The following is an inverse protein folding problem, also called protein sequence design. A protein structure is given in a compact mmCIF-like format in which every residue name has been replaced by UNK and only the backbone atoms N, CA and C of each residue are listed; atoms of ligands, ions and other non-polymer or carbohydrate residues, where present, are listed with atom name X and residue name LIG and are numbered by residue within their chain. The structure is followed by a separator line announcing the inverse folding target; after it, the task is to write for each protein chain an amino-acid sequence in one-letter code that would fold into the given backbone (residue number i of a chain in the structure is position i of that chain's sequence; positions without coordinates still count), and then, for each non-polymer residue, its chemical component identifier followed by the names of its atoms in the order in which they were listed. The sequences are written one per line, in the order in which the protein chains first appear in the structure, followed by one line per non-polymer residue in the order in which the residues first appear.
data_IF_573567304321
#
_entry.id   IF_573567304321
#
_cell.length_a   1.000
_cell.length_b   1.000
_cell.length_c   1.000
_cell.angle_alpha   90.00
_cell.angle_beta   90.00
_cell.angle_gamma   90.00
#
_symmetry.space_group_name_H-M   'P 1'
#
loop_
_entity.id
_entity.type
_entity.pdbx_description
1 polymer ?
#
# COMPACT_ATOMS: atom_id res chain seq x y z
N UNK A 1 -14.92 22.15 20.17
CA UNK A 1 -14.95 22.06 18.56
C UNK A 1 -13.64 20.61 18.66
N UNK A 2 -13.60 20.09 19.69
CA UNK A 2 -12.59 18.71 19.80
C UNK A 2 -13.38 17.16 19.84
N UNK A 3 -14.82 17.43 20.09
CA UNK A 3 -15.05 15.87 19.73
C UNK A 3 -15.78 15.59 17.99
N UNK A 4 -16.11 16.77 17.81
CA UNK A 4 -16.74 16.24 15.65
C UNK A 4 -15.66 15.88 15.12
N UNK A 5 -13.94 16.59 15.05
CA UNK A 5 -13.52 15.88 14.76
C UNK A 5 -12.89 13.89 14.66
N UNK A 6 -13.10 13.79 16.27
CA UNK A 6 -13.50 12.04 16.36
C UNK A 6 -14.00 11.37 15.67
N UNK A 7 -15.60 12.14 15.20
CA UNK A 7 -16.55 10.84 14.49
C UNK A 7 -16.22 11.51 13.04
N UNK A 8 -15.84 11.85 12.66
CA UNK A 8 -15.17 11.67 10.70
C UNK A 8 -14.49 10.72 11.12
N UNK A 9 -13.52 10.34 11.46
CA UNK A 9 -12.49 9.12 11.27
C UNK A 9 -13.13 7.64 11.66
N UNK A 10 -14.33 8.06 12.41
CA UNK A 10 -14.97 6.63 12.39
C UNK A 10 -15.35 6.30 11.50
N UNK A 11 -15.81 7.07 9.93
CA UNK A 11 -16.99 6.23 9.31
C UNK A 11 -15.92 5.80 7.98
N UNK A 12 -14.57 5.80 8.09
CA UNK A 12 -13.78 5.49 6.80
C UNK A 12 -12.73 4.33 6.49
N UNK A 13 -12.98 3.46 7.67
CA UNK A 13 -11.94 2.01 7.91
C UNK A 13 -12.97 0.74 7.80
N UNK A 14 -13.79 0.69 7.06
CA UNK A 14 -14.14 -1.03 6.83
C UNK A 14 -13.74 -1.32 6.02
N UNK A 15 -12.63 -2.37 5.66
CA UNK A 15 -12.85 -3.51 4.72
C UNK A 15 -11.94 -3.58 3.48
N UNK A 16 -11.03 -4.67 3.34
CA UNK A 16 -10.18 -4.54 2.31
C UNK A 16 -8.93 -3.52 1.81
N UNK A 17 -7.95 -3.59 1.83
CA UNK A 17 -7.31 -2.58 1.06
C UNK A 17 -7.33 -2.09 0.19
N UNK A 18 -8.52 -2.01 -0.35
CA UNK A 18 -9.04 -0.92 -1.07
C UNK A 18 -9.42 0.36 -0.75
N UNK A 19 -8.30 0.76 -0.18
CA UNK A 19 -8.33 1.93 0.34
C UNK A 19 -8.35 3.41 -0.72
N UNK A 20 -9.87 3.89 -0.11
CA UNK A 20 -10.20 5.23 -1.08
C UNK A 20 -9.34 6.11 0.41
N UNK A 21 -7.91 6.66 0.00
CA UNK A 21 -7.82 7.34 0.94
C UNK A 21 -8.02 8.90 0.50
N UNK A 22 -9.32 9.43 1.09
CA UNK A 22 -9.67 11.13 1.07
C UNK A 22 -8.51 11.51 1.94
N UNK A 23 -7.59 11.76 1.08
CA UNK A 23 -6.84 13.58 1.18
C UNK A 23 -7.16 14.41 0.96
N UNK A 24 -8.03 15.12 1.51
CA UNK A 24 -8.47 16.26 0.71
C UNK A 24 -6.88 17.67 0.98
N UNK A 25 -5.63 17.67 -0.28
CA UNK A 25 -4.93 18.95 0.18
C UNK A 25 -4.55 18.81 -1.19
N UNK A 26 -4.40 20.23 -2.35
CA UNK A 26 -3.72 20.08 -3.44
C UNK A 26 -2.21 19.66 -3.13
N UNK A 27 -2.04 18.32 -3.25
CA UNK A 27 -0.19 17.57 -2.97
C UNK A 27 0.34 18.53 -4.29
N UNK A 28 0.69 19.79 -4.12
CA UNK A 28 1.70 20.48 -4.94
C UNK A 28 2.95 20.18 -4.34
N UNK A 29 3.08 19.25 -3.51
CA UNK A 29 4.63 18.89 -3.29
C UNK A 29 4.34 17.32 -3.58
N UNK A 30 5.05 16.62 -4.99
CA UNK A 30 6.02 15.53 -5.25
C UNK A 30 6.60 14.87 -4.06
N UNK A 31 6.44 14.10 -3.32
CA UNK A 31 7.34 14.03 -2.75
C UNK A 31 8.41 12.91 -2.98
N UNK A 32 9.30 13.62 -3.45
CA UNK A 32 10.29 12.86 -4.10
C UNK A 32 11.47 11.91 -3.36
N UNK A 33 11.58 11.08 -3.27
CA UNK A 33 11.98 9.94 -3.05
C UNK A 33 13.82 10.84 -2.67
N UNK A 34 14.76 10.78 -1.68
CA UNK A 34 15.80 11.79 -1.71
C UNK A 34 16.93 10.50 -2.13
N UNK A 35 16.69 9.25 -2.21
CA UNK A 35 17.23 8.70 -3.02
C UNK A 35 17.23 7.98 -3.80
N UNK A 36 16.06 8.67 -4.87
CA UNK A 36 15.92 8.18 -6.10
C UNK A 36 16.90 9.01 -6.73
N UNK A 37 17.80 8.42 -7.25
CA UNK A 37 19.20 9.22 -8.41
C UNK A 37 18.74 7.50 -9.13
N UNK A 38 18.08 7.70 -10.01
CA UNK A 38 17.84 7.13 -11.49
C UNK A 38 18.88 7.97 -12.60
N UNK A 39 19.94 8.11 -12.36
CA UNK A 39 20.35 8.84 -13.68
C UNK A 39 21.06 8.12 -14.84
N UNK A 40 19.72 7.05 -15.39
CA UNK A 40 20.59 6.18 -16.60
C UNK A 40 19.72 6.47 -17.31
N UNK A 41 19.15 6.83 -18.25
CA UNK A 41 18.68 6.83 -19.73
C UNK A 41 18.69 4.68 -19.52
N UNK A 42 17.79 4.30 -19.22
CA UNK A 42 16.59 3.21 -19.48
C UNK A 42 16.54 3.53 -21.04
N UNK A 43 17.92 3.03 -22.27
CA UNK A 43 17.74 3.60 -23.14
C UNK A 43 15.72 2.68 -23.32
N UNK A 44 15.29 3.10 -24.41
CA UNK A 44 14.18 2.38 -25.15
C UNK A 44 14.68 1.12 -25.68
N UNK A 45 15.00 0.29 -24.91
CA UNK A 45 15.28 -0.96 -25.42
C UNK A 45 13.38 -1.88 -24.97
N UNK A 46 13.28 -1.85 -26.06
CA UNK A 46 12.31 -2.71 -26.19
C UNK A 46 11.89 -3.92 -25.39
N UNK A 47 10.84 -2.98 -24.41
CA UNK A 47 11.23 -4.49 -23.57
C UNK A 47 10.34 -5.70 -23.77
N UNK A 48 10.89 -6.36 -24.48
CA UNK A 48 10.47 -7.68 -24.86
C UNK A 48 9.70 -8.60 -24.12
N UNK A 49 8.66 -8.50 -23.90
CA UNK A 49 7.68 -9.21 -22.55
C UNK A 49 7.97 -10.89 -23.63
N UNK A 50 8.38 -11.40 -23.60
CA UNK A 50 8.34 -13.06 -23.88
C UNK A 50 6.73 -13.76 -22.55
N UNK A 51 5.93 -13.01 -23.19
CA UNK A 51 4.63 -13.65 -22.93
C UNK A 51 5.21 -15.50 -23.33
N UNK A 52 5.25 -15.75 -22.58
CA UNK A 52 5.20 -17.68 -22.57
C UNK A 52 3.49 -18.06 -22.71
N UNK A 53 3.43 -17.73 -24.06
CA UNK A 53 2.13 -18.52 -24.46
C UNK A 53 2.09 -19.86 -24.22
N UNK A 54 2.25 -20.76 -23.27
CA UNK A 54 1.95 -21.70 -23.50
C UNK A 54 0.20 -22.15 -23.34
N UNK A 55 -0.65 -22.73 -24.10
CA UNK A 55 -1.63 -22.37 -25.09
C UNK A 55 -2.39 -23.19 -23.57
N UNK A 56 -3.70 -22.41 -23.35
CA UNK A 56 -4.60 -22.71 -23.05
C UNK A 56 -5.79 -21.87 -22.75
N UNK A 57 -6.87 -21.95 -23.29
CA UNK A 57 -7.94 -20.80 -23.95
C UNK A 57 -8.39 -20.14 -21.95
N UNK A 58 -7.82 -19.05 -21.83
CA UNK A 58 -7.95 -17.99 -20.59
C UNK A 58 -9.60 -17.99 -20.58
N UNK A 59 -10.17 -19.19 -19.65
CA UNK A 59 -11.09 -18.62 -18.58
C UNK A 59 -10.96 -17.19 -18.25
N UNK A 60 -11.79 -16.32 -19.07
CA UNK A 60 -12.15 -14.47 -18.70
C UNK A 60 -12.57 -15.25 -16.84
N UNK A 61 -11.85 -14.21 -16.37
CA UNK A 61 -11.59 -14.49 -15.02
C UNK A 61 -12.80 -13.67 -14.92
N UNK A 62 -14.21 -13.93 -14.05
CA UNK A 62 -15.60 -13.52 -13.81
C UNK A 62 -14.93 -12.51 -12.97
N UNK A 63 -15.47 -11.07 -13.73
CA UNK A 63 -15.19 -9.45 -12.61
C UNK A 63 -15.89 -9.81 -11.61
N UNK A 64 -15.38 -9.57 -9.92
CA UNK A 64 -15.72 -9.56 -9.19
C UNK A 64 -17.04 -8.82 -9.33
N UNK A 65 -18.42 -8.96 -8.96
CA UNK A 65 -19.22 -8.06 -9.43
C UNK A 65 -19.70 -7.04 -8.02
N UNK A 66 -18.92 -7.01 -6.97
CA UNK A 66 -19.00 -6.74 -5.68
C UNK A 66 -17.25 -5.78 -5.74
N UNK A 67 -16.51 -5.64 -6.51
CA UNK A 67 -15.45 -4.98 -6.78
C UNK A 67 -15.82 -3.56 -6.35
N UNK A 68 -15.20 -2.76 -5.81
CA UNK A 68 -14.58 -1.39 -5.53
C UNK A 68 -14.63 -0.97 -7.18
N UNK A 69 -15.02 0.55 -7.96
CA UNK A 69 -15.16 1.18 -8.83
C UNK A 69 -15.14 3.06 -9.07
N UNK A 70 -14.07 2.93 -9.81
CA UNK A 70 -14.20 4.32 -10.18
C UNK A 70 -15.23 4.45 -11.54
N UNK A 71 -16.36 5.32 -11.63
CA UNK A 71 -17.11 5.92 -12.61
C UNK A 71 -17.09 6.85 -12.94
N UNK A 72 -16.47 7.56 -14.24
CA UNK A 72 -16.67 9.48 -14.17
C UNK A 72 -16.30 10.00 -12.96
N UNK A 73 -15.14 9.54 -12.33
CA UNK A 73 -14.39 10.51 -11.38
C UNK A 73 -15.17 10.33 -10.17
N UNK A 74 -16.27 9.59 -10.21
CA UNK A 74 -16.94 9.07 -8.65
C UNK A 74 -16.16 7.55 -8.29
N UNK A 75 -16.10 7.27 -6.99
CA UNK A 75 -15.96 6.25 -6.76
C UNK A 75 -17.17 5.67 -5.81
N UNK A 76 -17.30 4.22 -6.18
CA UNK A 76 -18.33 3.79 -5.19
C UNK A 76 -17.58 1.99 -4.68
N UNK A 77 -18.21 2.06 -3.43
CA UNK A 77 -17.90 0.81 -2.47
C UNK A 77 -18.49 -0.32 -3.30
N UNK A 78 -18.17 -1.74 -2.54
CA UNK A 78 -18.94 -2.99 -3.08
C UNK A 78 -20.01 -3.02 -3.27
N UNK A 79 -21.13 -2.64 -2.50
CA UNK A 79 -22.57 -2.14 -2.35
C UNK A 79 -23.18 -1.34 -3.48
N UNK A 80 -22.20 -0.76 -4.52
CA UNK A 80 -22.54 0.04 -5.37
C UNK A 80 -22.95 1.69 -4.68
N UNK A 81 -22.65 1.85 -3.02
CA UNK A 81 -22.77 3.45 -2.97
C UNK A 81 -21.60 4.33 -3.34
N UNK A 82 -22.02 5.57 -3.31
CA UNK A 82 -20.71 6.73 -3.47
C UNK A 82 -19.98 6.53 -2.28
N UNK A 83 -18.42 6.81 -2.32
CA UNK A 83 -17.71 7.49 -1.19
C UNK A 83 -17.86 8.37 -1.11
N UNK A 84 -18.29 9.14 -0.38
CA UNK A 84 -17.87 10.52 -0.47
C UNK A 84 -16.39 11.01 -0.23
N UNK A 85 -16.08 11.79 -0.84
CA UNK A 85 -14.79 12.42 -0.66
C UNK A 85 -13.59 12.25 -1.36
N UNK A 86 -14.45 10.65 -2.01
CA UNK A 86 -13.21 10.05 -2.26
C UNK A 86 -12.80 10.17 -4.30
N UNK A 87 -11.51 10.18 -4.38
CA UNK A 87 -11.43 10.87 -5.85
C UNK A 87 -10.50 10.40 -6.43
N UNK A 88 -9.64 9.28 -6.06
CA UNK A 88 -8.61 8.13 -6.34
C UNK A 88 -9.51 7.20 -5.78
N UNK A 89 -8.58 5.56 -6.61
CA UNK A 89 -8.92 4.51 -6.68
C UNK A 89 -7.18 3.52 -6.67
N UNK A 90 -7.10 3.10 -5.69
CA UNK A 90 -5.96 1.72 -5.40
C UNK A 90 -6.36 0.34 -5.01
N UNK A 91 -5.43 0.08 -5.51
CA UNK A 91 -5.41 -1.67 -5.38
C UNK A 91 -3.86 -1.88 -4.63
N UNK A 92 -3.69 -3.44 -3.74
CA UNK A 92 -2.92 -3.58 -3.12
C UNK A 92 -2.24 -4.76 -3.82
N UNK A 93 -1.08 -4.92 -3.93
CA UNK A 93 -0.76 -6.54 -4.57
C UNK A 93 0.96 -7.19 -3.87
N UNK A 94 0.36 -8.54 -4.15
CA UNK A 94 1.83 -9.44 -3.70
C UNK A 94 2.08 -10.42 -4.11
N UNK A 95 2.62 -11.56 -3.62
CA UNK A 95 2.85 -12.98 -4.46
C UNK A 95 1.54 -13.52 -5.10
N UNK A 96 0.62 -13.37 -3.68
CA UNK A 96 -0.99 -13.74 -3.82
C UNK A 96 -1.72 -13.56 -5.43
N UNK A 97 -1.23 -12.58 -5.60
CA UNK A 97 -1.48 -12.13 -7.04
C UNK A 97 -1.11 -12.76 -8.39
N UNK A 98 0.06 -12.98 -8.03
CA UNK A 98 0.79 -14.17 -9.43
C UNK A 98 1.37 -12.64 -10.15
N UNK A 99 1.52 -13.07 -11.74
CA UNK A 99 2.02 -12.19 -13.07
C UNK A 99 0.54 -11.17 -12.95
N UNK A 100 0.97 -9.66 -12.72
CA UNK A 100 0.07 -8.30 -13.02
C UNK A 100 0.31 -7.99 -14.51
N UNK A 101 -0.47 -7.70 -15.36
CA UNK A 101 -0.31 -6.80 -16.31
C UNK A 101 -0.51 -5.54 -16.36
N UNK A 102 0.64 -4.49 -15.82
CA UNK A 102 0.82 -3.68 -15.14
C UNK A 102 0.02 -2.07 -16.34
N UNK A 103 0.42 -2.28 -17.80
CA UNK A 103 -0.25 -2.01 -18.78
C UNK A 103 -1.96 -1.95 -18.83
N UNK A 104 -2.23 -3.43 -18.46
CA UNK A 104 -3.73 -3.22 -18.16
C UNK A 104 -4.37 -2.34 -17.01
N UNK A 105 -3.60 -2.76 -15.64
CA UNK A 105 -3.77 -1.92 -14.64
C UNK A 105 -3.89 -0.07 -14.96
N UNK A 106 -2.65 0.13 -15.53
CA UNK A 106 -2.64 1.70 -16.15
C UNK A 106 -4.31 2.32 -16.99
N UNK A 107 -4.93 1.00 -17.82
CA UNK A 107 -5.91 1.57 -18.86
C UNK A 107 -7.10 1.26 -18.00
N UNK A 108 -7.19 0.72 -16.53
CA UNK A 108 -8.25 0.57 -15.95
C UNK A 108 -8.38 2.05 -15.06
N UNK A 109 -9.30 1.56 -14.09
CA UNK A 109 -9.97 2.87 -13.27
C UNK A 109 -8.85 3.10 -11.57
N UNK A 110 -7.45 2.49 -12.15
CA UNK A 110 -7.03 2.35 -10.92
C UNK A 110 -5.47 3.65 -11.19
N UNK A 111 -5.51 4.23 -10.21
CA UNK A 111 -5.10 5.59 -10.03
C UNK A 111 -3.49 5.34 -9.78
N UNK A 112 -3.39 4.06 -8.29
CA UNK A 112 -2.14 4.04 -7.74
C UNK A 112 -2.46 2.33 -7.19
N UNK A 113 -0.77 1.81 -6.87
CA UNK A 113 -0.79 0.62 -5.97
C UNK A 113 -0.20 0.61 -4.36
N UNK A 114 -0.28 0.05 -4.09
CA UNK A 114 0.03 -0.79 -2.80
C UNK A 114 1.47 -1.88 -3.32
N UNK A 115 2.42 -1.69 -2.95
CA UNK A 115 2.86 -3.30 -3.64
C UNK A 115 3.66 -3.70 -2.41
N UNK A 116 3.34 -5.07 -1.44
CA UNK A 116 3.80 -5.96 -0.25
C UNK A 116 5.51 -5.98 -1.03
N UNK A 117 6.66 -5.62 0.19
CA UNK A 117 7.91 -5.49 0.62
C UNK A 117 8.23 -7.51 1.24
N UNK A 118 7.17 -7.17 2.23
CA UNK A 118 7.51 -8.64 3.01
C UNK A 118 6.27 -8.87 4.15
N UNK A 119 6.33 -9.85 4.42
CA UNK A 119 5.51 -10.42 5.30
C UNK A 119 6.77 -10.67 6.62
N UNK A 120 6.81 -9.71 7.59
CA UNK A 120 7.57 -9.97 8.52
C UNK A 120 9.03 -9.46 7.92
N UNK A 121 10.42 -10.45 8.77
CA UNK A 121 11.86 -10.24 8.13
C UNK A 121 12.22 -11.64 7.61
N UNK A 122 11.26 -12.51 7.60
CA UNK A 122 12.02 -13.90 7.32
C UNK A 122 10.78 -14.25 5.84
N UNK A 123 9.71 -13.39 5.32
CA UNK A 123 9.56 -13.95 4.10
C UNK A 123 9.32 -12.21 2.87
N UNK A 124 10.34 -12.26 2.13
CA UNK A 124 10.44 -11.22 1.27
C UNK A 124 9.87 -11.57 0.56
N UNK A 125 9.06 -10.59 -0.44
CA UNK A 125 7.99 -10.83 -1.40
C UNK A 125 8.77 -11.02 -2.92
N UNK A 126 8.77 -12.54 -3.11
CA UNK A 126 9.67 -12.61 -3.89
C UNK A 126 9.05 -11.57 -5.93
N UNK A 127 8.13 -11.13 -5.58
CA UNK A 127 7.08 -10.31 -6.85
C UNK A 127 7.50 -8.90 -6.49
N UNK A 128 8.24 -8.48 -5.38
CA UNK A 128 8.12 -7.07 -5.05
C UNK A 128 8.95 -6.38 -6.13
N UNK A 129 9.98 -7.17 -6.60
CA UNK A 129 10.86 -5.98 -7.22
C UNK A 129 10.48 -5.76 -8.73
N UNK A 130 9.66 -7.25 -9.45
CA UNK A 130 9.02 -6.82 -11.05
C UNK A 130 8.31 -6.33 -10.23
N UNK A 131 7.37 -6.32 -9.37
CA UNK A 131 6.12 -4.98 -9.54
C UNK A 131 6.01 -3.74 -9.66
N UNK A 132 7.21 -3.52 -8.56
CA UNK A 132 7.69 -1.88 -8.03
C UNK A 132 8.28 -1.51 -9.84
N UNK A 133 9.29 -2.38 -10.89
CA UNK A 133 9.21 -1.75 -11.98
C UNK A 133 8.48 -1.87 -13.17
N UNK A 134 7.60 -3.17 -13.14
CA UNK A 134 6.49 -2.90 -14.23
C UNK A 134 5.34 -1.93 -13.63
N UNK A 135 5.05 -1.59 -12.39
CA UNK A 135 4.35 -0.25 -12.16
C UNK A 135 5.03 0.88 -12.59
N UNK A 136 5.90 1.29 -12.53
CA UNK A 136 7.04 2.40 -12.80
C UNK A 136 6.67 2.80 -14.37
N UNK A 137 7.33 1.58 -15.23
CA UNK A 137 6.93 1.13 -16.44
C UNK A 137 5.69 1.52 -17.27
N UNK A 138 4.79 1.48 -16.15
CA UNK A 138 3.72 1.62 -17.01
C UNK A 138 3.03 2.74 -16.67
N UNK A 139 3.57 3.86 -16.04
CA UNK A 139 3.22 4.79 -15.30
C UNK A 139 2.15 4.84 -14.38
N UNK A 140 2.04 4.02 -13.57
CA UNK A 140 0.97 3.52 -12.21
C UNK A 140 1.61 3.52 -11.08
N UNK A 141 1.76 4.74 -10.66
CA UNK A 141 2.14 5.30 -9.22
C UNK A 141 2.44 4.24 -8.17
N UNK A 142 3.26 4.16 -7.07
CA UNK A 142 3.03 3.51 -5.95
C UNK A 142 3.61 3.73 -5.02
N UNK A 143 3.34 3.16 -3.73
CA UNK A 143 3.49 2.79 -2.60
C UNK A 143 4.09 1.39 -2.18
N UNK A 144 3.87 1.38 -0.87
CA UNK A 144 4.90 -0.10 -0.51
C UNK A 144 3.98 -0.40 0.74
N UNK A 145 4.10 -2.18 1.46
CA UNK A 145 3.86 -2.26 2.43
C UNK A 145 4.46 -3.32 2.95
N UNK A 146 4.54 -3.31 4.09
CA UNK A 146 5.15 -4.38 5.61
C UNK A 146 3.67 -5.07 6.35
N UNK A 147 3.39 -6.26 5.53
CA UNK A 147 2.46 -7.30 6.67
C UNK A 147 3.52 -7.39 7.68
N UNK A 148 3.22 -6.72 9.29
CA UNK A 148 3.97 -6.68 10.10
C UNK A 148 4.10 -8.31 11.07
N UNK A 149 5.16 -8.89 11.43
CA UNK A 149 5.09 -9.59 12.23
C UNK A 149 5.59 -10.09 13.47
N UNK A 150 6.25 -8.03 13.74
CA UNK A 150 6.67 -8.05 14.70
C UNK A 150 6.15 -8.22 16.58
N UNK A 151 6.55 -8.62 16.93
CA UNK A 151 6.12 -8.40 18.72
C UNK A 151 6.99 -8.11 19.90
N UNK A 152 8.08 -6.80 18.78
CA UNK A 152 8.80 -6.03 19.69
C UNK A 152 8.97 -4.29 19.07
N UNK A 153 9.45 -3.54 19.47
CA UNK A 153 9.75 -2.28 19.27
C UNK A 153 11.28 -2.71 18.12
N UNK A 154 12.03 -3.64 18.77
CA UNK A 154 13.49 -4.11 18.02
C UNK A 154 12.69 -4.50 16.99
N UNK A 155 12.24 -5.54 16.83
CA UNK A 155 11.77 -6.02 15.53
C UNK A 155 10.99 -5.16 14.67
N UNK A 156 9.97 -3.71 15.10
CA UNK A 156 9.33 -3.11 14.29
C UNK A 156 10.54 -2.30 13.32
N UNK A 157 11.36 -1.77 14.03
CA UNK A 157 12.28 -1.17 13.61
C UNK A 157 13.22 -2.08 12.94
N UNK A 158 13.73 -3.37 12.42
CA UNK A 158 14.39 -4.21 11.72
C UNK A 158 13.11 -4.12 10.33
N UNK A 159 12.33 -4.43 10.50
CA UNK A 159 10.65 -4.37 9.30
C UNK A 159 10.89 -3.18 8.70
N UNK A 160 11.24 -1.78 9.31
CA UNK A 160 10.99 -0.27 8.60
C UNK A 160 12.78 -0.41 7.92
N UNK A 161 13.82 -0.88 8.26
CA UNK A 161 15.05 -0.98 8.00
C UNK A 161 15.13 -1.63 6.19
N UNK A 162 14.57 -2.87 6.76
CA UNK A 162 14.02 -3.62 5.81
C UNK A 162 13.39 -2.54 4.33
N UNK A 163 12.35 -2.27 4.97
CA UNK A 163 11.94 -1.92 3.83
C UNK A 163 12.29 -0.40 3.04
N UNK A 164 13.35 0.29 4.07
CA UNK A 164 13.61 1.31 3.48
C UNK A 164 15.21 0.71 2.40
N UNK A 165 15.65 -0.31 3.27
CA UNK A 165 17.13 -1.21 2.11
C UNK A 165 16.00 -1.29 0.75
N UNK A 166 14.87 -2.34 0.67
CA UNK A 166 13.94 -2.55 -0.69
C UNK A 166 13.52 -1.46 -1.47
N UNK A 167 13.19 -0.10 -0.68
CA UNK A 167 12.85 0.91 -1.36
C UNK A 167 13.77 1.54 -2.40
N UNK A 168 15.09 1.10 -2.05
CA UNK A 168 16.13 1.94 -2.87
C UNK A 168 16.51 1.46 -4.45
N UNK A 169 16.41 2.76 -4.93
CA UNK A 169 16.47 2.91 -6.58
C UNK A 169 14.60 2.90 -7.02
N UNK A 170 13.81 2.83 -6.52
CA UNK A 170 12.50 2.81 -6.95
C UNK A 170 11.79 4.15 -6.55
N UNK A 171 11.04 4.60 -7.50
CA UNK A 171 10.37 5.86 -7.40
C UNK A 171 9.07 5.71 -6.37
N UNK A 172 9.10 5.49 -5.40
CA UNK A 172 7.75 5.68 -4.28
C UNK A 172 7.23 6.46 -3.73
N UNK A 173 6.16 6.77 -4.86
CA UNK A 173 4.90 8.09 -4.82
C UNK A 173 3.91 8.48 -3.57
N UNK A 174 3.63 7.11 -3.60
CA UNK A 174 2.58 7.02 -2.23
C UNK A 174 3.35 6.44 -0.62
N UNK A 175 2.74 6.36 0.58
CA UNK A 175 3.10 6.36 1.68
C UNK A 175 3.19 4.47 1.55
N UNK A 176 4.69 4.43 2.93
CA UNK A 176 5.18 3.12 2.94
C UNK A 176 3.91 3.08 4.38
N UNK A 177 3.63 1.86 3.60
CA UNK A 177 2.60 1.14 4.76
C UNK A 177 2.94 0.24 6.37
N UNK A 178 2.38 0.50 7.31
CA UNK A 178 2.75 -0.11 8.11
C UNK A 178 1.29 -1.31 8.91
N UNK A 179 1.50 -2.78 8.21
CA UNK A 179 0.05 -3.56 8.07
C UNK A 179 0.30 -3.95 9.61
N UNK A 180 -0.54 -4.05 10.36
CA UNK A 180 -0.97 -4.55 12.04
C UNK A 180 -2.07 -5.22 11.72
N UNK A 181 -1.94 -6.30 11.39
CA UNK A 181 -2.90 -7.42 11.40
C UNK A 181 -3.06 -8.75 12.09
N UNK A 182 -1.37 -9.26 12.78
CA UNK A 182 -1.41 -10.35 13.19
C UNK A 182 -2.22 -10.98 14.01
N UNK A 183 -2.07 -12.26 14.24
CA UNK A 183 -2.70 -12.83 15.30
C UNK A 183 -1.93 -12.79 16.32
N UNK A 184 -0.42 -12.96 16.43
CA UNK A 184 0.47 -12.95 17.51
C UNK A 184 0.57 -11.76 18.57
N UNK A 185 0.71 -10.82 17.69
CA UNK A 185 0.71 -9.60 17.91
C UNK A 185 -0.45 -8.82 18.87
N UNK A 186 -1.82 -8.88 18.31
CA UNK A 186 -3.11 -8.79 19.31
C UNK A 186 -2.95 -9.40 20.39
N UNK A 187 -1.77 -10.46 20.79
CA UNK A 187 -1.88 -10.88 22.08
C UNK A 187 -0.74 -9.69 23.42
N UNK A 188 -0.46 -8.48 22.95
CA UNK A 188 0.60 -7.43 23.15
C UNK A 188 -0.72 -6.41 23.87
N UNK A 189 -0.37 -5.93 24.18
CA UNK A 189 -0.90 -4.32 25.03
C UNK A 189 -1.10 -3.57 23.73
N UNK A 190 -2.21 -2.51 23.67
CA UNK A 190 -2.38 -1.85 22.80
C UNK A 190 -1.57 -0.64 22.67
N UNK A 191 -0.62 -0.33 23.52
CA UNK A 191 0.82 0.52 23.93
C UNK A 191 2.08 0.18 23.32
N UNK A 192 2.22 -1.49 23.65
CA UNK A 192 2.92 -1.95 22.89
C UNK A 192 2.82 -1.99 21.25
N UNK A 193 2.00 -2.03 20.74
CA UNK A 193 1.60 -2.20 19.69
C UNK A 193 1.87 -0.94 18.69
N UNK A 194 1.02 -0.04 19.00
CA UNK A 194 1.14 1.49 18.70
C UNK A 194 2.64 1.86 19.33
N UNK A 195 3.27 1.34 20.43
CA UNK A 195 4.81 1.92 20.30
C UNK A 195 5.99 1.12 18.88
N UNK A 196 5.70 0.33 18.60
CA UNK A 196 5.72 -0.86 17.50
C UNK A 196 5.71 0.31 16.21
N UNK A 197 4.27 0.85 15.98
CA UNK A 197 4.00 1.25 14.88
C UNK A 197 4.54 2.67 14.51
N UNK A 198 4.92 3.26 16.13
CA UNK A 198 5.63 4.74 16.04
C UNK A 198 6.80 4.59 15.18
N UNK A 199 7.51 3.30 16.16
CA UNK A 199 8.51 3.09 15.71
C UNK A 199 8.89 2.90 14.49
N UNK A 200 8.02 2.20 13.81
CA UNK A 200 8.34 1.99 12.10
C UNK A 200 8.38 3.23 11.39
N UNK A 201 7.28 4.11 12.09
CA UNK A 201 7.04 5.38 10.98
C UNK A 201 7.78 6.11 11.42
N UNK A 202 8.39 6.55 12.45
CA UNK A 202 9.41 7.17 12.81
C UNK A 202 10.77 7.08 11.63
N UNK A 203 10.98 5.68 11.75
CA UNK A 203 12.16 5.25 11.50
C UNK A 203 12.12 5.76 9.82
N UNK A 204 10.91 5.03 8.90
CA UNK A 204 10.49 5.42 7.31
C UNK A 204 10.62 6.53 6.95
N UNK A 205 9.88 7.32 7.89
CA UNK A 205 10.15 9.22 8.44
C UNK A 205 11.40 10.17 7.87
N UNK A 206 12.63 9.23 8.96
CA UNK A 206 13.55 9.51 8.82
C UNK A 206 14.49 9.15 7.78
N UNK A 207 14.16 8.06 7.09
CA UNK A 207 14.63 7.99 5.66
C UNK A 207 13.93 8.64 4.67
N UNK A 208 13.22 9.87 4.97
CA UNK A 208 12.77 10.89 3.67
C UNK A 208 10.73 10.20 3.44
N UNK A 209 10.76 9.64 3.97
CA UNK A 209 9.33 8.60 3.54
C UNK A 209 8.39 8.79 4.20
N UNK A 210 6.73 9.29 3.39
CA UNK A 210 5.76 9.17 3.86
C UNK A 210 5.24 7.48 4.77
N UNK A 211 5.07 7.72 5.82
CA UNK A 211 4.49 6.66 6.75
C UNK A 211 2.88 6.58 7.24
N UNK A 212 2.12 5.26 6.89
CA UNK A 212 1.03 5.41 7.21
C UNK A 212 1.00 4.13 8.00
N UNK A 213 0.11 4.15 9.01
CA UNK A 213 -0.62 2.19 9.33
C UNK A 213 -1.86 2.09 8.86
N UNK A 214 -1.69 0.98 8.39
CA UNK A 214 -3.31 0.21 7.99
C UNK A 214 -3.47 -0.82 9.34
N UNK A 215 -4.67 -1.28 9.49
CA UNK A 215 -5.28 -2.30 10.09
C UNK A 215 -6.65 -2.18 10.09
N UNK A 216 -7.55 -3.42 10.17
CA UNK A 216 -8.85 -3.84 10.20
C UNK A 216 -9.24 -2.83 11.37
N UNK A 217 -10.79 -2.78 11.50
CA UNK A 217 -11.72 -2.39 12.28
C UNK A 217 -11.99 -2.37 13.88
N UNK A 218 -11.11 -4.10 13.69
CA UNK A 218 -11.13 -4.53 14.74
C UNK A 218 -9.89 -4.20 15.62
N UNK A 219 -8.88 -4.29 15.03
CA UNK A 219 -7.74 -3.86 15.46
C UNK A 219 -7.44 -2.26 16.10
N UNK A 220 -8.25 -1.32 14.87
CA UNK A 220 -8.22 -0.33 15.10
C UNK A 220 -9.20 0.49 16.47
N UNK A 221 -10.16 -0.27 16.83
CA UNK A 221 -10.91 -0.39 17.70
C UNK A 221 -10.25 -0.89 19.47
N UNK A 222 -9.57 -1.83 19.13
CA UNK A 222 -9.48 -2.66 20.37
C UNK A 222 -7.43 -2.86 20.73
N UNK A 223 -6.39 -2.62 19.82
CA UNK A 223 -5.16 -3.27 19.63
C UNK A 223 -4.61 -1.94 19.33
N UNK A 224 -4.97 -0.66 19.21
CA UNK A 224 -4.03 0.61 19.05
C UNK A 224 -4.10 1.31 20.10
N UNK A 225 -3.28 1.80 20.73
CA UNK A 225 -3.88 3.58 21.49
C UNK A 225 -3.15 4.44 20.26
N UNK A 226 -4.22 5.05 19.34
CA UNK A 226 -4.19 6.06 18.52
C UNK A 226 -3.73 7.48 19.71
N UNK A 227 -3.96 7.86 21.13
CA UNK A 227 -2.88 9.30 21.80
C UNK A 227 -1.81 8.77 21.42
N UNK A 228 -0.68 7.73 20.90
CA UNK A 228 0.56 7.69 20.68
C UNK A 228 1.18 7.97 19.05
N UNK A 229 -0.26 8.03 18.52
CA UNK A 229 0.32 7.72 16.78
C UNK A 229 0.19 9.06 15.86
#
# INVERSE_FOLDING_TARGET
MKRDFLKIRKRFIVGCLAAAIAVAQPVSSVFANPHYDRRDTVAEEEFIYSARTSGTESSRKKVNPKAWKKINGVCYNGSGKIIPGAITRGMDVSEWQGNIDWKQVKRSDIDFAFVRISYGLTHEDYTYDENMTNAELAGVPTGTYVYSTALSTTTALKEAQLAISKMQGYKVSYPVVYDLEDAKASKLSAKTVSEMALTFCNEVRRAGYYPMVYCNTNWYDNYIDWSLL
#
